data_IF_016809392996
#
_entry.id   IF_016809392996
#
_cell.length_a   1.000
_cell.length_b   1.000
_cell.length_c   1.000
_cell.angle_alpha   90.00
_cell.angle_beta   90.00
_cell.angle_gamma   90.00
#
_symmetry.space_group_name_H-M   'P 1'
#
loop_
_entity.id
_entity.type
_entity.pdbx_description
1 polymer ?
#
# COMPACT_ATOMS: atom_id res chain seq x y z
N UNK A 1 4.59 -4.87 -7.49
CA UNK A 1 5.71 -4.70 -7.34
C UNK A 1 6.82 -4.46 -8.81
N UNK A 2 7.37 -5.23 -9.15
CA UNK A 2 8.29 -5.68 -9.90
C UNK A 2 8.11 -5.20 -11.52
N UNK A 3 6.87 -5.26 -11.93
CA UNK A 3 5.89 -4.72 -13.54
C UNK A 3 6.11 -3.34 -13.10
N UNK A 4 6.15 -2.87 -11.85
CA UNK A 4 6.14 -1.34 -12.10
C UNK A 4 6.96 -0.51 -11.51
N UNK A 5 8.02 -1.32 -10.85
CA UNK A 5 9.53 -0.46 -10.07
C UNK A 5 9.08 0.60 -9.76
N UNK A 6 8.68 0.64 -8.90
CA UNK A 6 7.75 2.07 -7.71
C UNK A 6 9.44 2.76 -7.20
N UNK A 7 9.13 4.03 -7.11
CA UNK A 7 10.63 4.82 -6.14
C UNK A 7 9.77 4.87 -4.96
N UNK A 8 8.52 5.03 -4.49
CA UNK A 8 8.08 4.56 -3.16
C UNK A 8 6.96 3.63 -3.14
N UNK A 9 7.01 2.96 -2.45
CA UNK A 9 5.23 2.52 -1.67
C UNK A 9 4.86 2.74 -0.33
N UNK A 10 3.79 3.23 -0.16
CA UNK A 10 3.29 4.04 1.12
C UNK A 10 2.36 2.77 1.03
N UNK A 11 2.22 2.24 2.46
CA UNK A 11 1.34 0.82 3.07
C UNK A 11 1.07 1.93 4.28
N UNK A 12 -0.33 1.56 4.00
CA UNK A 12 -1.04 1.71 5.94
C UNK A 12 -1.74 0.66 6.31
N UNK A 13 -0.92 0.26 7.98
CA UNK A 13 -1.03 -1.12 8.24
C UNK A 13 0.27 -1.81 8.63
N UNK A 14 1.09 -1.55 9.61
CA UNK A 14 2.25 -2.17 9.49
C UNK A 14 2.44 -3.26 10.43
N UNK A 15 1.83 -3.24 10.74
CA UNK A 15 1.19 -5.04 12.05
C UNK A 15 2.96 -4.98 12.47
N UNK A 16 3.17 -6.11 12.16
CA UNK A 16 4.23 -6.81 12.31
C UNK A 16 5.71 -6.50 11.32
N UNK A 17 4.97 -6.08 10.21
CA UNK A 17 6.54 -5.45 9.67
C UNK A 17 6.62 -6.29 8.51
N UNK A 18 6.07 -7.58 8.32
CA UNK A 18 6.50 -8.80 7.33
C UNK A 18 6.47 -7.90 5.79
N UNK A 19 4.91 -7.37 5.62
CA UNK A 19 4.99 -6.84 4.29
C UNK A 19 5.42 -5.60 3.64
N UNK A 20 5.95 -4.86 4.85
CA UNK A 20 6.49 -3.48 4.54
C UNK A 20 8.37 -4.03 3.83
N UNK A 21 8.94 -4.84 4.53
CA UNK A 21 9.80 -5.97 4.61
C UNK A 21 10.17 -6.09 3.38
N UNK A 22 9.11 -7.53 3.03
CA UNK A 22 9.17 -7.65 1.75
C UNK A 22 8.67 -6.87 0.60
N UNK A 23 8.09 -5.51 0.66
CA UNK A 23 8.07 -4.42 -0.10
C UNK A 23 9.62 -3.94 -0.18
N UNK A 24 10.32 -3.96 0.71
CA UNK A 24 11.63 -3.10 0.71
C UNK A 24 12.68 -3.88 0.17
N UNK A 25 12.37 -5.72 0.27
CA UNK A 25 13.32 -6.53 -0.52
C UNK A 25 13.15 -6.49 -2.23
N UNK A 26 12.58 -6.46 -2.54
CA UNK A 26 11.64 -6.17 -3.90
C UNK A 26 12.38 -5.04 -4.60
N UNK A 27 11.89 -3.84 -3.21
CA UNK A 27 12.82 -2.98 -4.09
C UNK A 27 14.33 -2.87 -4.44
N UNK A 28 14.89 -3.66 -3.46
CA UNK A 28 16.35 -3.53 -3.77
C UNK A 28 15.96 -4.42 -4.42
N UNK A 29 15.67 -5.52 -5.21
CA UNK A 29 15.87 -6.70 -6.48
C UNK A 29 15.95 -5.36 -7.62
N UNK A 30 14.90 -4.81 -7.59
CA UNK A 30 14.98 -3.83 -8.74
C UNK A 30 16.27 -2.71 -8.83
N UNK A 31 16.58 -2.17 -7.92
CA UNK A 31 17.71 -1.49 -7.77
C UNK A 31 19.23 -2.44 -8.31
N UNK A 32 19.25 -3.88 -7.84
CA UNK A 32 20.19 -4.80 -8.51
C UNK A 32 19.68 -4.76 -9.83
N UNK A 33 18.90 -4.90 -10.11
CA UNK A 33 18.44 -5.53 -11.62
C UNK A 33 19.25 -3.80 -12.68
N UNK A 34 18.92 -2.82 -12.44
CA UNK A 34 18.73 -1.89 -13.12
C UNK A 34 20.40 -1.67 -12.96
N UNK A 35 21.29 -1.74 -11.93
CA UNK A 35 22.55 -1.64 -12.26
C UNK A 35 23.17 -2.59 -12.94
N UNK A 36 22.33 -3.76 -12.60
CA UNK A 36 23.22 -4.98 -14.09
C UNK A 36 22.80 -4.08 -15.32
N UNK A 37 21.82 -3.66 -15.35
CA UNK A 37 20.99 -3.36 -16.97
C UNK A 37 21.96 -2.00 -17.41
N UNK A 38 22.50 -1.48 -16.25
CA UNK A 38 23.08 0.38 -16.70
C UNK A 38 24.75 0.00 -16.58
N UNK A 39 25.23 -1.38 -16.03
CA UNK A 39 26.54 -1.46 -15.73
C UNK A 39 27.05 -0.52 -14.73
N UNK A 40 26.11 -0.34 -13.20
CA UNK A 40 26.77 1.11 -12.44
C UNK A 40 26.91 0.03 -11.52
N UNK A 41 27.38 0.57 -10.47
CA UNK A 41 27.52 0.25 -9.02
C UNK A 41 26.61 0.37 -7.84
N UNK A 42 26.12 -0.52 -7.43
CA UNK A 42 24.97 -0.65 -6.64
C UNK A 42 25.82 -0.13 -4.85
N UNK A 43 25.05 0.47 -4.59
CA UNK A 43 25.34 0.64 -3.04
C UNK A 43 24.46 0.77 -2.27
N UNK A 44 23.96 -0.24 -1.78
CA UNK A 44 22.52 -0.74 -1.12
C UNK A 44 21.84 0.67 -0.06
N UNK A 45 22.82 0.86 0.50
CA UNK A 45 22.64 2.19 1.58
C UNK A 45 22.55 3.42 1.01
N UNK A 46 22.24 3.86 -0.38
CA UNK A 46 22.52 4.81 -0.93
C UNK A 46 20.85 4.72 -2.08
N UNK A 47 20.25 3.53 -1.58
CA UNK A 47 19.12 3.71 -2.89
C UNK A 47 18.25 4.70 -2.80
N UNK A 48 17.22 4.89 -3.51
CA UNK A 48 16.85 6.25 -3.84
C UNK A 48 15.36 5.68 -3.20
N UNK A 49 15.15 4.52 -3.44
CA UNK A 49 14.00 3.32 -3.57
C UNK A 49 13.46 2.95 -2.25
N UNK A 50 11.96 3.48 -1.68
CA UNK A 50 11.47 3.81 -0.20
C UNK A 50 10.35 2.70 -0.29
N UNK A 51 9.92 2.22 1.60
CA UNK A 51 8.54 2.17 1.92
C UNK A 51 8.29 3.02 3.20
N UNK A 52 7.27 3.42 2.87
CA UNK A 52 6.96 4.21 4.09
C UNK A 52 5.76 3.80 4.40
N UNK A 53 5.64 3.25 5.69
CA UNK A 53 4.48 2.48 6.37
C UNK A 53 3.98 3.45 7.49
N UNK A 54 2.68 3.28 7.68
CA UNK A 54 2.12 4.03 8.51
C UNK A 54 1.42 2.69 9.31
N UNK A 55 1.49 3.41 10.86
CA UNK A 55 0.45 2.19 11.61
C UNK A 55 0.25 3.08 13.30
N UNK A 56 -1.53 3.14 13.19
CA UNK A 56 -1.72 3.87 15.08
C UNK A 56 -0.73 3.62 16.03
N UNK A 57 -0.83 2.21 15.73
CA UNK A 57 0.47 1.65 16.96
C UNK A 57 1.65 0.93 16.62
N UNK A 58 2.62 1.07 16.11
CA UNK A 58 3.82 0.62 15.91
C UNK A 58 4.50 0.19 17.58
N UNK A 59 4.05 -1.37 17.87
CA UNK A 59 4.31 -1.65 19.04
C UNK A 59 5.64 -2.04 18.79
N UNK A 60 6.54 -1.65 20.29
CA UNK A 60 7.80 -1.51 20.39
C UNK A 60 8.87 -2.52 19.62
N UNK A 61 8.64 -4.09 20.09
CA UNK A 61 9.03 -5.13 19.71
C UNK A 61 9.01 -5.01 18.15
N UNK A 62 7.64 -5.30 17.42
CA UNK A 62 7.84 -4.79 16.28
C UNK A 62 8.82 -3.91 15.05
N UNK A 63 8.81 -2.52 15.44
CA UNK A 63 9.60 -1.35 15.66
C UNK A 63 11.35 -1.92 16.02
N UNK A 64 11.77 -2.08 17.05
CA UNK A 64 12.90 -2.79 16.97
C UNK A 64 13.40 -3.92 16.08
N UNK A 65 12.40 -5.22 15.82
CA UNK A 65 12.91 -6.06 15.06
C UNK A 65 12.95 -5.64 13.35
N UNK A 66 12.17 -4.42 12.86
CA UNK A 66 11.78 -3.89 11.36
C UNK A 66 12.94 -2.88 11.62
N UNK A 67 13.68 -1.96 12.46
CA UNK A 67 15.13 -1.13 12.63
C UNK A 67 16.36 -2.04 12.40
N UNK A 68 16.26 -3.23 13.53
CA UNK A 68 17.25 -4.08 13.34
C UNK A 68 17.54 -5.22 11.96
N UNK A 69 16.33 -5.21 10.85
CA UNK A 69 16.44 -5.89 9.39
C UNK A 69 17.51 -4.99 8.25
N UNK A 70 18.11 -6.04 7.77
CA UNK A 70 19.21 -5.37 7.08
C UNK A 70 18.50 -4.39 6.06
N UNK A 71 17.09 -4.88 5.57
CA UNK A 71 16.08 -3.74 4.64
C UNK A 71 15.81 -2.26 5.56
N UNK A 72 16.29 -1.81 6.51
CA UNK A 72 15.33 -0.85 7.24
C UNK A 72 15.85 0.46 6.92
N UNK A 73 17.67 0.60 6.03
CA UNK A 73 17.69 1.82 5.41
C UNK A 73 16.48 2.13 4.60
N UNK A 74 15.67 1.14 3.66
CA UNK A 74 14.63 1.57 2.82
C UNK A 74 13.61 1.78 3.19
N UNK A 75 13.18 1.54 4.68
CA UNK A 75 11.93 1.56 5.32
C UNK A 75 11.90 2.98 6.28
N UNK A 76 10.70 3.90 6.13
CA UNK A 76 10.19 4.89 6.88
C UNK A 76 9.20 4.56 7.85
N UNK A 77 8.96 4.64 8.67
CA UNK A 77 7.44 4.59 9.46
C UNK A 77 7.64 5.65 10.27
N UNK A 78 5.66 6.37 10.05
CA UNK A 78 5.21 6.99 10.75
C UNK A 78 3.89 6.12 11.76
N UNK A 79 4.28 6.78 13.24
CA UNK A 79 3.21 6.39 13.83
C UNK A 79 1.74 7.53 14.13
N UNK A 80 0.52 6.85 13.70
CA UNK A 80 -0.56 7.59 14.12
C UNK A 80 -1.41 7.46 13.23
N UNK A 81 -2.89 7.79 13.45
CA UNK A 81 -3.96 7.42 12.23
C UNK A 81 -3.56 7.48 11.17
N UNK A 82 -3.90 7.23 9.88
CA UNK A 82 -3.76 6.95 8.44
C UNK A 82 -4.51 7.74 7.90
N UNK A 83 -6.06 8.39 8.52
CA UNK A 83 -6.84 9.38 8.21
C UNK A 83 -6.92 10.43 9.02
N UNK A 84 -5.94 10.65 9.73
CA UNK A 84 -5.33 12.30 10.63
C UNK A 84 -4.49 13.32 9.45
N UNK A 85 -5.50 14.92 9.73
CA UNK A 85 -4.70 15.63 8.65
C UNK A 85 -3.31 15.62 9.17
N UNK A 86 -2.87 15.38 9.89
CA UNK A 86 -1.04 15.44 10.31
C UNK A 86 -0.28 14.57 10.02
N UNK A 87 -0.97 12.98 10.07
CA UNK A 87 0.03 12.22 9.02
C UNK A 87 -0.66 12.24 7.71
N UNK A 88 -1.50 12.66 6.95
CA UNK A 88 -2.07 12.90 5.45
C UNK A 88 -1.01 13.51 5.16
N UNK A 89 -0.76 14.72 5.79
CA UNK A 89 0.50 15.73 5.07
C UNK A 89 1.83 15.61 5.40
N UNK A 90 2.20 14.34 6.48
CA UNK A 90 3.49 13.99 6.18
C UNK A 90 3.97 13.20 5.47
N UNK A 91 2.87 12.10 5.05
CA UNK A 91 2.64 11.15 4.04
C UNK A 91 3.46 12.10 1.85
N UNK A 92 2.14 12.87 2.01
CA UNK A 92 2.18 14.05 0.92
C UNK A 92 3.18 15.18 0.62
N UNK A 93 4.21 15.11 1.89
CA UNK A 93 5.42 15.75 1.87
C UNK A 93 6.75 14.76 1.16
N UNK A 94 6.10 13.49 1.85
CA UNK A 94 7.36 13.01 1.54
C UNK A 94 7.20 12.36 -0.20
N UNK A 95 5.83 11.89 -0.40
CA UNK A 95 5.46 11.57 -1.60
C UNK A 95 6.05 12.21 -2.56
N UNK A 96 6.07 13.77 -2.44
CA UNK A 96 6.35 14.80 -3.64
C UNK A 96 7.77 14.26 -4.28
N UNK A 97 8.62 14.00 -3.33
CA UNK A 97 10.00 13.27 -3.75
C UNK A 97 10.02 12.43 -4.53
N UNK A 98 8.94 11.67 -5.34
CA UNK A 98 9.07 10.60 -5.84
C UNK A 98 8.15 10.56 -6.87
N UNK A 99 8.58 9.88 -8.05
CA UNK A 99 8.18 9.84 -9.58
C UNK A 99 7.11 9.03 -9.53
N UNK A 100 7.42 7.73 -9.09
CA UNK A 100 6.93 6.41 -9.25
C UNK A 100 6.10 5.99 -7.58
N UNK A 101 4.87 6.31 -7.58
CA UNK A 101 4.39 6.01 -5.96
C UNK A 101 3.46 4.88 -6.44
N UNK A 102 3.90 3.33 -5.40
CA UNK A 102 2.69 2.46 -5.41
C UNK A 102 1.70 2.65 -4.17
N UNK A 103 0.74 2.75 -3.91
CA UNK A 103 0.04 2.55 -2.49
C UNK A 103 -0.82 1.31 -2.02
N UNK A 104 -0.59 0.51 -0.67
CA UNK A 104 -1.01 -0.16 -0.16
C UNK A 104 -2.34 -0.18 0.90
N UNK A 105 -3.15 -0.49 0.78
CA UNK A 105 -4.57 0.62 2.28
C UNK A 105 -4.64 -1.11 2.43
N UNK A 106 -4.45 -1.10 4.24
CA UNK A 106 -4.17 -2.30 4.81
C UNK A 106 -4.29 -2.06 6.23
N UNK A 107 -4.98 -0.92 6.81
CA UNK A 107 -4.57 -0.45 8.24
C UNK A 107 -6.39 -1.12 9.14
N UNK A 108 -7.44 -0.59 8.37
CA UNK A 108 -8.65 -0.85 8.60
C UNK A 108 -9.71 -1.54 8.07
N UNK A 109 -10.70 -2.23 8.50
CA UNK A 109 -11.04 -3.01 7.07
C UNK A 109 -13.06 -2.48 7.09
N UNK A 110 -13.32 -1.27 8.13
CA UNK A 110 -14.79 -0.56 7.92
C UNK A 110 -14.87 0.30 6.69
N UNK A 111 -15.54 0.30 6.17
CA UNK A 111 -16.30 1.35 4.53
C UNK A 111 -15.73 2.33 4.69
N UNK A 112 -16.26 3.72 5.90
CA UNK A 112 -16.04 5.07 6.38
C UNK A 112 -13.96 5.14 6.35
N UNK A 113 -13.56 4.15 7.15
CA UNK A 113 -12.06 4.08 7.09
C UNK A 113 -11.79 4.36 5.63
N UNK A 114 -11.80 3.24 5.02
CA UNK A 114 -10.96 2.92 3.84
C UNK A 114 -11.64 3.93 2.71
N UNK A 115 -12.43 4.62 2.60
CA UNK A 115 -12.96 5.37 1.78
C UNK A 115 -12.28 6.87 2.22
N UNK A 116 -11.89 6.81 3.65
CA UNK A 116 -11.16 8.41 3.81
C UNK A 116 -9.74 7.62 3.41
N UNK A 117 -9.03 6.85 3.25
CA UNK A 117 -7.83 6.80 3.39
C UNK A 117 -7.88 6.59 1.52
N UNK A 118 -8.46 6.16 0.87
CA UNK A 118 -8.40 6.18 -0.76
C UNK A 118 -9.18 7.93 -0.76
N UNK A 119 -9.25 8.36 -0.49
CA UNK A 119 -9.47 9.59 -0.70
C UNK A 119 -8.26 10.37 -0.60
N UNK A 120 -7.70 10.23 0.52
CA UNK A 120 -6.15 10.68 0.98
C UNK A 120 -4.91 10.11 0.06
N UNK A 121 -4.79 8.76 -0.09
CA UNK A 121 -3.85 7.90 -0.43
C UNK A 121 -3.38 7.92 -2.17
N UNK A 122 -4.70 7.42 -2.52
CA UNK A 122 -5.12 7.15 -4.23
C UNK A 122 -4.57 8.09 -4.85
N UNK A 123 -4.83 9.62 -4.89
CA UNK A 123 -4.02 10.50 -5.58
C UNK A 123 -3.06 10.45 -5.59
N UNK A 124 -2.39 10.38 -4.77
CA UNK A 124 -0.73 10.15 -4.77
C UNK A 124 -0.11 8.68 -5.47
N UNK A 125 -0.79 7.86 -6.24
CA UNK A 125 -0.60 6.92 -6.97
C UNK A 125 -0.20 7.57 -8.31
N UNK A 126 1.30 7.34 -8.91
CA UNK A 126 1.46 7.17 -10.30
C UNK A 126 0.61 6.83 -11.33
N UNK A 127 0.37 7.57 -12.45
CA UNK A 127 -0.20 6.72 -13.86
C UNK A 127 0.63 5.90 -14.20
N UNK A 128 -0.12 4.54 -14.20
CA UNK A 128 0.01 3.21 -14.37
C UNK A 128 1.01 2.43 -12.73
N UNK A 129 0.62 3.21 -12.28
CA UNK A 129 0.77 2.35 -11.14
C UNK A 129 -0.77 2.04 -10.01
N UNK A 130 -0.59 1.50 -8.62
CA UNK A 130 -1.71 0.58 -8.81
C UNK A 130 -1.68 1.39 -7.11
N UNK A 131 -2.96 1.51 -7.25
CA UNK A 131 -3.78 1.68 -5.47
C UNK A 131 -3.45 0.19 -5.19
N UNK A 132 -3.31 -0.43 -4.02
CA UNK A 132 -4.07 -1.96 -3.98
C UNK A 132 -4.70 -1.41 -2.55
N UNK A 133 -5.95 -1.99 -2.42
CA UNK A 133 -6.93 -1.87 -1.46
C UNK A 133 -7.15 -3.82 -0.78
N UNK A 134 -6.35 -4.21 0.26
CA UNK A 134 -6.72 -5.38 1.04
C UNK A 134 -8.35 -5.73 1.75
N UNK A 135 -8.09 -6.93 1.69
CA UNK A 135 -9.32 -7.22 2.35
C UNK A 135 -11.04 -7.19 2.02
N UNK A 136 -10.64 -6.83 0.38
CA UNK A 136 -12.23 -6.54 -0.44
C UNK A 136 -12.94 -7.80 -0.45
N UNK A 137 -11.66 -9.15 -0.09
CA UNK A 137 -12.91 -10.46 -0.02
C UNK A 137 -13.94 -10.28 1.41
N UNK A 138 -13.63 -9.27 2.29
CA UNK A 138 -15.16 -9.27 3.16
C UNK A 138 -16.02 -9.28 2.51
N UNK A 139 -16.40 -8.69 1.74
CA UNK A 139 -17.46 -8.72 1.10
C UNK A 139 -18.44 -9.82 0.77
N UNK A 140 -17.62 -10.87 0.12
CA UNK A 140 -17.56 -12.22 -0.52
C UNK A 140 -17.60 -13.20 0.68
N UNK A 141 -17.62 -12.80 1.73
CA UNK A 141 -17.69 -13.67 2.87
C UNK A 141 -19.03 -14.18 3.62
N UNK A 142 -19.33 -15.00 4.45
CA UNK A 142 -20.55 -15.17 5.54
C UNK A 142 -20.42 -13.92 6.22
N UNK A 143 -21.73 -13.22 6.65
CA UNK A 143 -21.46 -12.56 7.72
C UNK A 143 -21.36 -13.10 9.23
N UNK A 144 -21.52 -14.37 9.31
CA UNK A 144 -21.29 -14.96 10.59
C UNK A 144 -19.48 -14.89 10.95
N UNK A 145 -18.78 -14.71 10.01
CA UNK A 145 -17.37 -14.67 10.09
C UNK A 145 -16.84 -13.44 10.81
N UNK A 146 -17.69 -12.44 10.92
CA UNK A 146 -17.31 -10.98 10.93
C UNK A 146 -18.28 -10.70 12.58
N UNK A 147 -19.22 -11.50 13.32
CA UNK A 147 -19.92 -10.91 14.38
C UNK A 147 -19.40 -10.48 15.57
N UNK A 148 -18.32 -10.25 15.60
CA UNK A 148 -17.15 -9.69 16.30
C UNK A 148 -16.32 -8.49 16.42
N UNK A 149 -16.34 -8.49 15.05
CA UNK A 149 -15.65 -6.91 14.01
C UNK A 149 -16.26 -6.16 13.71
N UNK A 150 -16.38 -4.76 13.77
CA UNK A 150 -17.24 -3.43 13.35
C UNK A 150 -17.41 -3.69 11.73
N UNK A 151 -16.96 -4.54 11.26
CA UNK A 151 -16.82 -4.54 9.44
C UNK A 151 -17.24 -5.96 9.67
N UNK A 152 -17.73 -6.15 8.02
CA UNK A 152 -18.24 -7.29 7.42
C UNK A 152 -19.02 -6.80 5.93
N UNK A 153 -20.14 -7.87 5.75
CA UNK A 153 -20.67 -7.39 4.15
C UNK A 153 -21.50 -6.76 4.56
N UNK A 154 -21.27 -5.67 3.02
CA UNK A 154 -22.14 -4.08 3.26
C UNK A 154 -20.98 -3.12 3.55
N UNK A 155 -20.38 -3.24 4.52
CA UNK A 155 -19.20 -2.29 5.56
C UNK A 155 -17.79 -2.95 5.39
N UNK A 156 -17.06 -2.53 4.40
CA UNK A 156 -15.93 -3.17 4.24
C UNK A 156 -15.24 -2.84 3.25
N UNK A 157 -13.96 -2.81 3.10
CA UNK A 157 -13.00 -1.86 2.00
C UNK A 157 -13.44 -2.27 0.63
N UNK A 158 -14.45 -3.49 0.33
CA UNK A 158 -14.80 -3.65 -1.37
C UNK A 158 -16.03 -2.42 -1.54
N UNK A 159 -16.73 -2.38 -0.47
CA UNK A 159 -17.89 -1.18 -0.47
C UNK A 159 -17.52 0.26 -0.52
N UNK A 160 -16.32 0.26 0.19
CA UNK A 160 -15.41 1.82 -0.21
C UNK A 160 -14.80 1.85 -1.51
N UNK A 161 -14.43 0.80 -2.09
CA UNK A 161 -13.80 0.61 -3.25
C UNK A 161 -15.06 1.03 -4.46
N UNK A 162 -16.40 0.76 -4.69
CA UNK A 162 -17.13 1.00 -5.17
C UNK A 162 -17.42 2.28 -5.04
N UNK A 163 -17.96 2.93 -3.93
CA UNK A 163 -18.31 4.45 -3.47
C UNK A 163 -17.36 5.44 -4.30
N UNK A 164 -15.66 4.97 -4.16
CA UNK A 164 -14.40 5.48 -4.41
C UNK A 164 -15.15 6.26 -6.21
N UNK A 165 -14.68 4.68 -6.48
CA UNK A 165 -14.48 4.33 -8.03
C UNK A 165 -15.62 5.61 -8.82
N UNK A 166 -17.32 5.88 -8.01
CA UNK A 166 -18.14 6.76 -8.83
C UNK A 166 -17.90 7.83 -9.15
N UNK A 167 -16.94 8.77 -8.95
CA UNK A 167 -16.11 9.98 -8.59
C UNK A 167 -14.78 10.24 -9.28
N UNK A 168 -14.13 8.71 -9.35
CA UNK A 168 -12.48 8.49 -9.67
C UNK A 168 -12.37 7.88 -10.66
N UNK A 169 -12.59 8.50 -12.08
CA UNK A 169 -12.49 8.25 -13.08
C UNK A 169 -11.23 7.90 -13.66
N UNK A 170 -10.34 8.27 -13.16
CA UNK A 170 -9.13 7.91 -12.96
C UNK A 170 -8.14 6.87 -12.56
N UNK A 171 -9.35 6.03 -12.06
CA UNK A 171 -8.89 4.80 -11.21
C UNK A 171 -9.71 3.95 -12.00
N UNK A 172 -9.12 2.82 -12.71
CA UNK A 172 -10.09 1.29 -12.95
C UNK A 172 -10.29 0.01 -12.16
N UNK A 173 -10.71 -0.75 -11.95
CA UNK A 173 -10.38 -2.30 -11.40
C UNK A 173 -9.56 -3.09 -12.28
N UNK A 174 -8.33 -3.45 -12.28
CA UNK A 174 -7.51 -4.68 -12.96
C UNK A 174 -7.39 -6.21 -12.38
N UNK A 175 -8.54 -6.19 -13.08
CA UNK A 175 -9.32 -7.83 -13.03
C UNK A 175 -7.88 -8.89 -13.25
N UNK A 176 -7.14 -8.21 -14.33
CA UNK A 176 -6.10 -9.27 -14.79
C UNK A 176 -4.84 -9.87 -13.90
N UNK A 177 -4.91 -9.15 -12.61
CA UNK A 177 -4.43 -9.38 -11.72
C UNK A 177 -4.74 -10.40 -11.09
N UNK A 178 -5.79 -10.01 -10.12
CA UNK A 178 -6.56 -11.38 -9.35
C UNK A 178 -6.84 -12.50 -10.27
N UNK A 179 -7.47 -12.43 -11.60
CA UNK A 179 -7.41 -13.56 -12.53
C UNK A 179 -6.25 -14.36 -12.21
N UNK A 180 -4.93 -13.70 -12.53
CA UNK A 180 -3.77 -14.16 -12.37
C UNK A 180 -3.52 -15.47 -10.87
N UNK A 181 -3.78 -14.66 -9.94
CA UNK A 181 -3.85 -14.86 -8.37
C UNK A 181 -4.70 -15.95 -8.40
N UNK A 182 -5.89 -16.03 -9.10
CA UNK A 182 -6.64 -17.26 -8.81
C UNK A 182 -7.22 -17.13 -7.29
N UNK A 183 -6.80 -16.88 -6.03
CA UNK A 183 -6.78 -17.01 -4.89
C UNK A 183 -6.10 -15.55 -4.17
N UNK A 184 -6.84 -14.87 -4.03
CA UNK A 184 -6.19 -13.18 -3.31
C UNK A 184 -7.53 -12.91 -2.32
N UNK A 185 -6.81 -12.37 -1.31
CA UNK A 185 -7.37 -11.27 -0.07
C UNK A 185 -8.47 -9.95 -0.95
N UNK A 186 -7.81 -9.65 -1.75
CA UNK A 186 -7.83 -8.41 -2.47
C UNK A 186 -8.90 -8.36 -4.01
N UNK A 187 -9.98 -9.27 -3.88
CA UNK A 187 -11.06 -9.35 -5.15
C UNK A 187 -11.38 -7.21 -5.71
N UNK A 188 -11.26 -7.31 -6.65
CA UNK A 188 -11.52 -5.56 -7.44
C UNK A 188 -10.81 -4.89 -6.58
N UNK A 189 -9.99 -5.13 -5.38
CA UNK A 189 -9.11 -4.22 -4.67
C UNK A 189 -7.46 -4.13 -5.42
N UNK A 190 -7.57 -4.46 -6.78
CA UNK A 190 -6.29 -3.59 -7.36
C UNK A 190 -6.19 -2.51 -8.54
N UNK A 191 -7.01 -1.18 -8.02
CA UNK A 191 -7.16 -0.06 -8.66
C UNK A 191 -6.08 0.03 -9.38
N UNK A 192 -6.21 0.37 -10.43
CA UNK A 192 -4.90 0.83 -11.51
C UNK A 192 -5.42 2.64 -12.01
N UNK A 193 -4.26 3.73 -11.92
CA UNK A 193 -4.56 4.76 -12.17
C UNK A 193 -4.13 5.05 -13.96
N UNK A 194 -5.25 5.26 -14.43
CA UNK A 194 -5.08 5.06 -15.91
C UNK A 194 -4.63 6.72 -16.50
N UNK A 195 -4.76 7.60 -15.66
CA UNK A 195 -5.00 8.96 -16.78
C UNK A 195 -4.66 9.90 -14.99
N UNK A 196 -4.62 10.94 -15.43
CA UNK A 196 -3.93 12.33 -14.52
C UNK A 196 -5.52 12.69 -13.97
#
# INVERSE_FOLDING_TARGET
>A
IWKIKPDLIIETGIAHGGSIIMSASMLALCDMCEAIETGTLLDPKKSKRKVLGLDIDIRKHNREAIEAHPMSSRIQMIQGSSISPGVIEQVKAVAKNYKRVLVCLDSNHTHDHVLAELEAYAPLTSVGSYCVVFDTIIEDMPQSMFSNRPWGPGNNPKTAVWEYLKNHSEFEIDKKIQNKLLITVAPDGYLKRVKN
#
